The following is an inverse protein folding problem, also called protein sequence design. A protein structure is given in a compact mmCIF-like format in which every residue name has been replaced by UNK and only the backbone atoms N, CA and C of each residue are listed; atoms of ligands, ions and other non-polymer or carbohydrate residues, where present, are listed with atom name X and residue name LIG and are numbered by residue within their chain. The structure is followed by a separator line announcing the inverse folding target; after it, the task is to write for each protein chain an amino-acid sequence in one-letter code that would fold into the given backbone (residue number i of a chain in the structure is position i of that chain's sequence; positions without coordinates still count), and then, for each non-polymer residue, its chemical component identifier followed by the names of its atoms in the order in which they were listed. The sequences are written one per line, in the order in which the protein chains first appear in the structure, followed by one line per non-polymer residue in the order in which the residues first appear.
data_IF_270553961265
#
_entry.id   IF_270553961265
#
_cell.length_a   1.000
_cell.length_b   1.000
_cell.length_c   1.000
_cell.angle_alpha   90.00
_cell.angle_beta   90.00
_cell.angle_gamma   90.00
#
_symmetry.space_group_name_H-M   'P 1'
#
loop_
_entity.id
_entity.type
_entity.pdbx_description
1 polymer ?
#
# COMPACT_ATOMS: atom_id res chain seq x y z
N UNK A 1 -11.08 15.65 -24.67
CA UNK A 1 -10.51 14.82 -23.90
C UNK A 1 -10.95 13.99 -22.57
N UNK A 2 -11.32 14.49 -22.01
CA UNK A 2 -12.32 14.32 -20.61
C UNK A 2 -13.75 13.44 -20.73
N UNK A 3 -13.97 13.80 -21.62
CA UNK A 3 -15.77 13.06 -22.26
C UNK A 3 -15.18 11.54 -22.93
N UNK A 4 -14.39 11.01 -22.84
CA UNK A 4 -14.31 9.48 -22.71
C UNK A 4 -14.24 8.58 -21.58
N UNK A 5 -14.79 7.79 -21.94
CA UNK A 5 -15.18 7.16 -20.75
C UNK A 5 -14.46 6.31 -19.87
N UNK A 6 -13.59 5.70 -20.57
CA UNK A 6 -12.10 4.91 -20.03
C UNK A 6 -11.58 6.53 -19.06
N UNK A 7 -11.14 7.67 -19.79
CA UNK A 7 -10.62 9.03 -19.34
C UNK A 7 -11.28 9.13 -17.42
N UNK A 8 -12.50 9.18 -17.77
CA UNK A 8 -13.92 9.37 -16.39
C UNK A 8 -13.46 7.99 -15.45
N UNK A 9 -13.06 6.66 -16.03
CA UNK A 9 -12.99 5.83 -14.62
C UNK A 9 -11.94 6.07 -14.22
N UNK A 10 -10.65 5.97 -14.98
CA UNK A 10 -9.44 6.28 -13.99
C UNK A 10 -9.64 7.32 -13.15
N UNK A 11 -10.41 8.50 -13.32
CA UNK A 11 -9.99 9.68 -13.04
C UNK A 11 -11.30 9.58 -11.46
N UNK A 12 -12.07 8.83 -11.27
CA UNK A 12 -12.68 7.89 -10.45
C UNK A 12 -11.91 7.33 -9.76
N UNK A 13 -11.47 6.62 -10.51
CA UNK A 13 -10.62 5.87 -9.24
C UNK A 13 -9.11 6.34 -8.43
N UNK A 14 -8.95 7.25 -9.62
CA UNK A 14 -7.87 7.81 -9.03
C UNK A 14 -8.12 8.83 -7.62
N UNK A 15 -9.15 9.46 -7.70
CA UNK A 15 -10.10 10.97 -6.75
C UNK A 15 -10.54 9.90 -5.58
N UNK A 16 -10.64 8.69 -5.61
CA UNK A 16 -11.54 7.76 -4.59
C UNK A 16 -9.45 7.27 -4.05
N UNK A 17 -8.87 6.71 -4.47
CA UNK A 17 -8.06 5.70 -4.07
C UNK A 17 -6.64 6.43 -3.64
N UNK A 18 -6.90 7.85 -3.87
CA UNK A 18 -5.91 9.35 -3.34
C UNK A 18 -6.21 9.53 -1.94
N UNK A 19 -7.00 10.32 -2.35
CA UNK A 19 -7.37 10.43 -0.38
C UNK A 19 -7.58 9.16 0.58
N UNK A 20 -7.19 7.95 0.64
CA UNK A 20 -7.50 6.78 1.17
C UNK A 20 -5.61 6.63 1.26
N UNK A 21 -5.00 6.47 0.35
CA UNK A 21 -3.34 6.22 0.26
C UNK A 21 -2.81 7.19 0.93
N UNK A 22 -3.27 8.93 0.87
CA UNK A 22 -2.59 9.96 1.50
C UNK A 22 -3.05 9.56 3.49
N UNK A 23 -4.17 9.50 3.55
CA UNK A 23 -4.86 9.11 4.79
C UNK A 23 -3.98 7.79 5.67
N UNK A 24 -3.69 6.90 4.85
CA UNK A 24 -2.78 5.77 5.14
C UNK A 24 -1.45 6.41 5.52
N UNK A 25 -1.08 7.07 4.62
CA UNK A 25 0.04 7.27 4.75
C UNK A 25 0.79 8.14 5.72
N UNK A 26 -0.31 9.28 6.25
CA UNK A 26 0.18 9.84 7.83
C UNK A 26 0.35 8.67 8.76
N UNK A 27 -0.23 7.25 8.70
CA UNK A 27 0.38 6.61 9.76
C UNK A 27 1.51 5.95 9.82
N UNK A 28 2.21 5.62 8.65
CA UNK A 28 2.82 5.14 7.42
C UNK A 28 4.33 5.80 7.80
N UNK A 29 3.85 6.96 7.58
CA UNK A 29 5.42 8.68 7.86
C UNK A 29 5.23 8.38 9.08
N UNK A 30 4.28 8.75 10.13
CA UNK A 30 4.62 8.84 11.27
C UNK A 30 5.07 7.39 12.27
N UNK A 31 4.93 6.54 11.71
CA UNK A 31 5.82 5.14 12.12
C UNK A 31 6.90 4.74 11.49
N UNK A 32 7.49 5.95 10.58
CA UNK A 32 9.05 5.20 10.01
C UNK A 32 8.65 4.61 9.14
N UNK A 33 7.53 4.26 8.15
CA UNK A 33 7.09 3.06 7.53
C UNK A 33 7.59 3.52 6.38
N UNK A 34 8.93 4.74 5.62
CA UNK A 34 8.48 5.21 4.19
C UNK A 34 8.77 4.42 3.50
N UNK A 35 9.49 3.54 3.51
CA UNK A 35 9.70 2.16 2.80
C UNK A 35 8.78 0.93 2.32
N UNK A 36 7.97 1.14 3.11
CA UNK A 36 7.09 -0.43 3.22
C UNK A 36 6.05 -0.04 2.10
N UNK A 37 5.82 0.59 1.52
CA UNK A 37 4.99 0.86 0.45
C UNK A 37 5.82 0.45 -1.24
N UNK A 38 6.92 0.90 -1.22
CA UNK A 38 8.03 0.15 -2.48
C UNK A 38 8.11 -1.71 -2.04
N UNK A 39 8.64 -1.40 -0.50
CA UNK A 39 8.77 -3.02 -0.60
C UNK A 39 7.27 -4.00 -0.73
N UNK A 40 6.24 -3.74 -0.39
CA UNK A 40 5.07 -4.68 -1.02
C UNK A 40 4.96 -3.96 -2.19
N UNK A 41 5.02 -2.98 -2.99
CA UNK A 41 5.01 -3.10 -4.26
C UNK A 41 6.03 -3.59 -5.32
N UNK A 42 7.23 -4.30 -4.55
CA UNK A 42 8.42 -5.29 -5.36
C UNK A 42 8.00 -6.14 -4.87
N UNK A 43 7.12 -6.79 -3.97
CA UNK A 43 6.81 -8.20 -3.25
C UNK A 43 5.52 -8.34 -4.33
N UNK A 44 4.00 -7.60 -4.41
CA UNK A 44 3.54 -7.73 -5.28
C UNK A 44 4.07 -7.98 -7.20
N UNK A 45 5.08 -7.62 -7.93
CA UNK A 45 5.85 -8.06 -8.62
C UNK A 45 6.31 -9.07 -8.99
N UNK A 46 6.80 -9.74 -7.86
CA UNK A 46 7.48 -10.91 -7.45
C UNK A 46 6.44 -12.03 -7.40
N UNK A 47 5.03 -11.76 -6.81
CA UNK A 47 3.85 -12.36 -6.70
C UNK A 47 3.02 -12.60 -8.20
N UNK A 48 3.25 -11.28 -8.61
CA UNK A 48 2.75 -10.94 -10.27
C UNK A 48 3.70 -12.43 -11.20
N UNK A 49 5.04 -12.58 -10.74
CA UNK A 49 5.47 -13.22 -11.78
C UNK A 49 5.68 -14.55 -11.16
N UNK A 50 5.55 -14.80 -10.19
CA UNK A 50 5.00 -16.37 -9.51
C UNK A 50 3.69 -16.74 -10.08
N UNK A 51 2.69 -15.81 -10.23
CA UNK A 51 1.50 -16.02 -10.91
C UNK A 51 1.71 -16.22 -12.30
N UNK A 52 2.32 -16.13 -13.05
CA UNK A 52 2.49 -16.39 -14.92
C UNK A 52 3.79 -17.23 -14.79
N UNK A 53 4.40 -17.87 -13.91
CA UNK A 53 5.16 -18.66 -14.19
C UNK A 53 4.22 -20.19 -12.96
N UNK A 54 3.52 -20.02 -12.93
CA UNK A 54 2.32 -21.00 -12.76
C UNK A 54 1.05 -20.94 -13.93
N UNK A 55 1.59 -20.62 -14.74
CA UNK A 55 0.58 -20.35 -16.21
C UNK A 55 -0.64 -19.94 -15.41
N UNK A 56 -1.05 -18.67 -14.98
CA UNK A 56 -2.20 -18.00 -14.37
C UNK A 56 -2.54 -16.92 -15.32
N UNK A 57 -3.42 -16.55 -15.98
CA UNK A 57 -3.66 -15.36 -16.96
C UNK A 57 -3.79 -14.25 -16.47
N UNK A 58 -4.40 -14.41 -15.09
CA UNK A 58 -4.50 -13.37 -14.45
C UNK A 58 -4.18 -13.60 -12.75
N UNK A 59 -2.43 -12.62 -12.19
CA UNK A 59 -1.76 -13.28 -11.36
C UNK A 59 -1.99 -12.42 -10.37
N UNK A 60 -3.48 -11.88 -9.80
CA UNK A 60 -3.90 -10.69 -9.25
C UNK A 60 -3.96 -11.68 -7.76
N UNK A 61 -4.67 -13.09 -7.25
CA UNK A 61 -4.27 -13.59 -6.35
C UNK A 61 -2.52 -14.13 -5.64
N UNK A 62 -1.80 -14.54 -6.36
CA UNK A 62 -0.27 -14.70 -5.97
C UNK A 62 0.05 -13.23 -5.79
N UNK A 63 -0.08 -12.32 -6.85
CA UNK A 63 0.34 -10.84 -5.90
C UNK A 63 -0.06 -10.92 -4.54
N UNK A 64 -1.26 -10.77 -4.46
CA UNK A 64 -1.92 -10.54 -3.16
C UNK A 64 -0.70 -11.53 -1.60
N UNK A 65 -1.08 -13.05 -2.21
CA UNK A 65 -0.48 -13.14 -1.39
C UNK A 65 0.77 -13.13 -0.90
N UNK A 66 1.76 -13.35 -2.04
CA UNK A 66 3.20 -13.11 -1.49
C UNK A 66 3.33 -11.32 -0.83
N UNK A 67 2.26 -10.59 -1.12
CA UNK A 67 2.42 -9.22 -0.78
C UNK A 67 2.33 -9.13 0.80
N UNK A 68 0.98 -10.32 1.44
CA UNK A 68 0.98 -10.22 2.57
C UNK A 68 2.01 -11.23 2.85
N UNK A 69 2.10 -12.18 2.62
CA UNK A 69 3.35 -13.04 3.19
C UNK A 69 4.12 -12.14 3.89
N UNK A 70 5.26 -11.18 2.69
CA UNK A 70 6.33 -10.42 2.72
C UNK A 70 5.52 -8.96 3.95
N UNK A 71 4.73 -9.08 3.94
CA UNK A 71 4.34 -8.02 5.21
C UNK A 71 4.18 -8.37 6.35
N UNK A 72 3.29 -10.23 6.62
CA UNK A 72 3.77 -10.73 7.77
C UNK A 72 4.77 -10.97 8.03
N UNK A 73 5.72 -11.24 7.39
CA UNK A 73 7.48 -11.26 7.54
C UNK A 73 7.91 -9.72 8.25
N UNK A 74 7.76 -8.54 7.78
CA UNK A 74 7.70 -7.59 8.20
C UNK A 74 7.73 -7.42 9.61
N UNK A 75 6.25 -7.91 9.88
CA UNK A 75 5.82 -7.54 11.72
C UNK A 75 6.27 -8.18 12.07
N UNK A 76 6.42 -10.02 11.79
CA UNK A 76 7.15 -11.16 12.61
C UNK A 76 8.71 -10.71 12.92
N UNK A 77 9.18 -10.16 11.60
CA UNK A 77 10.91 -9.61 11.83
C UNK A 77 11.09 -8.56 13.31
N UNK A 78 10.06 -7.55 13.15
CA UNK A 78 9.73 -6.31 14.15
C UNK A 78 10.14 -6.89 15.35
N UNK A 79 8.99 -7.78 15.46
CA UNK A 79 8.78 -8.48 16.60
C UNK A 79 9.75 -9.67 17.08
N UNK A 80 11.01 -10.20 16.57
CA UNK A 80 11.37 -11.15 16.96
C UNK A 80 13.20 -10.33 16.90
N UNK A 81 13.01 -9.25 16.28
CA UNK A 81 14.39 -9.00 16.12
C UNK A 81 14.44 -7.93 16.65
N UNK A 82 15.55 -6.66 16.94
CA UNK A 82 16.17 -5.81 17.32
C UNK A 82 16.43 -4.99 15.97
N UNK A 83 16.43 -5.10 14.95
CA UNK A 83 16.71 -4.36 14.19
C UNK A 83 15.26 -3.11 13.78
N UNK A 84 16.07 -2.34 12.99
CA UNK A 84 15.21 -0.87 12.64
C UNK A 84 14.52 -1.26 11.71
N UNK A 85 12.97 -1.17 11.77
CA UNK A 85 11.92 -1.21 10.80
C UNK A 85 12.29 -0.77 9.00
N UNK A 86 13.12 0.10 8.78
CA UNK A 86 13.56 0.62 7.72
C UNK A 86 14.89 -0.36 7.28
N UNK A 87 15.39 -1.14 7.78
CA UNK A 87 16.41 -1.92 7.83
C UNK A 87 15.65 -3.40 7.34
N UNK A 88 14.74 -3.68 7.89
CA UNK A 88 13.45 -5.25 7.85
C UNK A 88 12.84 -4.65 6.35
N UNK A 89 12.40 -3.85 6.37
CA UNK A 89 11.93 -3.30 5.01
C UNK A 89 13.21 -3.43 3.73
N UNK A 90 14.12 -2.70 3.87
CA UNK A 90 15.22 -3.24 2.69
C UNK A 90 15.66 -4.07 2.89
N UNK A 91 15.69 -5.02 3.35
CA UNK A 91 15.93 -6.28 3.46
C UNK A 91 14.98 -7.61 2.80
N UNK A 92 13.87 -7.07 3.51
CA UNK A 92 12.54 -7.72 2.42
C UNK A 92 12.07 -7.15 1.26
N UNK A 93 12.65 -5.66 0.70
CA UNK A 93 12.21 -5.05 -0.60
C UNK A 93 13.33 -5.77 -1.34
N UNK A 94 14.70 -5.54 -0.86
CA UNK A 94 16.29 -6.57 -1.63
C UNK A 94 15.55 -7.93 -2.30
N UNK A 95 15.12 -8.83 -1.30
CA UNK A 95 14.88 -10.12 -1.38
C UNK A 95 14.04 -10.45 -2.14
N UNK A 96 12.76 -9.17 -2.19
CA UNK A 96 11.43 -9.39 -2.96
C UNK A 96 11.92 -9.31 -4.82
N UNK A 97 12.87 -7.86 -5.30
CA UNK A 97 13.18 -7.71 -6.24
C UNK A 97 14.16 -8.68 -6.22
N UNK A 98 15.20 -9.72 -5.55
CA UNK A 98 15.98 -10.21 -6.43
C UNK A 98 15.02 -12.02 -6.65
N UNK A 99 14.16 -11.95 -5.59
CA UNK A 99 13.19 -13.39 -6.05
C UNK A 99 12.77 -12.55 -7.32
N UNK A 100 12.14 -11.44 -7.66
CA UNK A 100 11.35 -11.23 -8.80
C UNK A 100 11.82 -11.42 -10.12
N UNK A 101 13.83 -11.31 -10.15
CA UNK A 101 14.10 -11.22 -10.95
C UNK A 101 14.61 -12.56 -11.38
N UNK A 102 14.42 -13.36 -10.32
CA UNK A 102 15.36 -15.19 -10.80
C UNK A 102 13.62 -15.70 -11.88
N UNK A 103 12.92 -15.12 -11.15
CA UNK A 103 11.43 -15.87 -11.62
C UNK A 103 11.17 -15.30 -13.20
N UNK A 104 11.27 -13.88 -13.28
CA UNK A 104 11.18 -13.36 -14.66
C UNK A 104 12.43 -14.18 -15.49
N UNK A 105 13.48 -14.10 -14.86
CA UNK A 105 14.72 -14.87 -15.78
C UNK A 105 14.01 -16.17 -16.57
N UNK A 106 13.62 -17.22 -15.63
CA UNK A 106 12.74 -18.22 -16.27
C UNK A 106 11.73 -18.44 -17.18
N UNK A 107 11.12 -17.05 -17.20
CA UNK A 107 10.34 -16.62 -18.32
C UNK A 107 10.80 -16.21 -19.53
N UNK A 108 10.33 -16.47 -21.05
CA UNK A 108 10.00 -16.10 -22.04
C UNK A 108 8.87 -15.80 -22.72
N UNK A 109 9.23 -14.59 -22.79
CA UNK A 109 7.76 -13.82 -23.10
C UNK A 109 6.83 -12.94 -22.90
N UNK A 110 7.47 -12.80 -21.52
CA UNK A 110 6.43 -11.84 -20.33
C UNK A 110 6.17 -10.14 -19.83
N UNK A 111 7.83 -10.08 -20.78
CA UNK A 111 7.98 -8.20 -20.36
C UNK A 111 7.73 -7.44 -20.47
N UNK A 112 6.44 -7.55 -21.54
CA UNK A 112 5.17 -6.34 -21.74
C UNK A 112 4.28 -6.23 -20.46
N UNK A 113 3.81 -7.39 -19.92
CA UNK A 113 2.60 -7.18 -19.10
C UNK A 113 3.34 -6.35 -17.82
N UNK A 114 4.37 -6.39 -17.47
CA UNK A 114 5.09 -6.31 -16.27
C UNK A 114 5.15 -4.45 -16.30
N UNK A 115 5.26 -4.27 -17.76
CA UNK A 115 4.90 -2.66 -17.58
C UNK A 115 3.82 -1.95 -17.49
N UNK A 116 2.58 -3.16 -17.65
CA UNK A 116 1.41 -2.47 -17.40
C UNK A 116 0.92 -2.36 -15.59
N UNK A 117 1.98 -3.58 -15.03
CA UNK A 117 1.99 -3.19 -13.26
C UNK A 117 2.84 -1.89 -12.79
N UNK A 118 3.96 -1.60 -13.19
CA UNK A 118 4.49 -0.74 -13.05
C UNK A 118 3.98 0.98 -13.27
N UNK A 119 3.35 1.16 -14.39
CA UNK A 119 2.84 2.26 -14.77
C UNK A 119 1.23 2.12 -14.55
N UNK A 120 0.39 0.85 -14.17
CA UNK A 120 -0.83 1.18 -14.13
C UNK A 120 -1.07 0.40 -15.77
N UNK A 121 -2.26 0.09 -16.09
CA UNK A 121 -3.23 0.45 -17.35
C UNK A 121 -4.51 0.97 -16.77
N UNK A 122 -4.30 2.48 -17.04
CA UNK A 122 -5.23 3.06 -17.27
C UNK A 122 -6.72 3.19 -17.84
N UNK A 123 -5.97 2.64 -19.46
CA UNK A 123 -7.12 2.36 -20.65
C UNK A 123 -7.77 1.22 -20.16
N UNK A 124 -7.92 -0.04 -19.20
CA UNK A 124 -7.94 -1.38 -19.34
C UNK A 124 -9.06 -1.28 -17.93
N UNK A 125 -9.47 0.12 -17.31
CA UNK A 125 -9.88 0.38 -16.33
C UNK A 125 -11.61 -0.25 -16.51
N UNK A 126 -11.66 -1.18 -16.04
CA UNK A 126 -13.42 -2.08 -15.89
C UNK A 126 -14.30 -1.08 -15.12
N UNK A 127 -15.82 -0.84 -15.10
CA UNK A 127 -16.50 -0.54 -14.31
C UNK A 127 -16.49 -1.25 -12.66
N UNK A 128 -15.93 -2.82 -12.94
CA UNK A 128 -15.93 -3.30 -11.76
C UNK A 128 -14.92 -2.80 -10.95
N UNK A 129 -13.87 -2.61 -11.54
CA UNK A 129 -12.27 -1.96 -10.67
C UNK A 129 -13.17 -1.03 -10.35
N UNK A 130 -13.93 0.19 -11.10
CA UNK A 130 -14.09 1.48 -10.19
C UNK A 130 -14.58 1.31 -9.08
N UNK A 131 -15.49 -0.03 -9.13
CA UNK A 131 -16.93 0.03 -7.91
C UNK A 131 -16.28 -0.74 -6.55
N UNK A 132 -15.25 -1.31 -6.96
CA UNK A 132 -14.64 -2.80 -6.51
C UNK A 132 -13.70 -1.37 -5.24
N UNK A 133 -12.84 -0.54 -6.08
CA UNK A 133 -12.00 0.62 -5.19
C UNK A 133 -12.51 1.58 -4.54
N UNK A 134 -14.28 1.56 -5.00
CA UNK A 134 -14.83 2.52 -4.15
C UNK A 134 -15.27 1.63 -2.90
N UNK A 135 -15.39 0.48 -2.83
CA UNK A 135 -16.03 -0.61 -1.44
C UNK A 135 -14.47 -0.24 -0.52
N UNK A 136 -13.50 -0.48 -1.19
CA UNK A 136 -12.31 -0.62 -0.30
C UNK A 136 -11.76 1.00 -0.30
N UNK A 137 -12.69 1.97 -0.91
CA UNK A 137 -12.24 2.99 0.05
C UNK A 137 -13.34 3.18 1.14
N UNK A 138 -14.34 2.57 0.94
CA UNK A 138 -15.54 3.17 2.56
C UNK A 138 -15.00 1.84 3.65
N UNK A 139 -14.63 0.77 3.18
CA UNK A 139 -14.30 0.19 4.28
C UNK A 139 -13.20 -0.01 5.00
N UNK A 140 -12.13 0.43 4.30
CA UNK A 140 -10.82 1.05 4.54
C UNK A 140 -10.87 2.07 5.51
N UNK A 141 -12.00 3.13 5.08
CA UNK A 141 -12.00 4.27 5.29
C UNK A 141 -12.93 4.62 6.61
N UNK A 142 -14.01 3.75 6.93
CA UNK A 142 -14.95 3.06 7.72
C UNK A 142 -13.84 2.86 8.93
N UNK A 143 -13.06 1.64 8.89
CA UNK A 143 -12.09 1.29 9.73
C UNK A 143 -11.17 2.25 10.14
N UNK A 144 -10.46 3.03 9.39
CA UNK A 144 -9.14 3.81 9.53
C UNK A 144 -10.19 4.70 11.02
N UNK A 145 -11.24 5.01 10.26
CA UNK A 145 -11.74 6.02 11.34
C UNK A 145 -12.59 6.02 12.49
N UNK A 146 -12.47 4.51 12.39
CA UNK A 146 -13.03 3.56 13.70
C UNK A 146 -11.63 3.37 14.93
N UNK A 147 -11.21 2.97 14.29
CA UNK A 147 -9.44 2.72 14.72
C UNK A 147 -8.53 4.01 14.99
N UNK A 148 -9.20 5.41 14.13
CA UNK A 148 -7.93 6.73 14.51
C UNK A 148 -7.73 6.75 16.27
N UNK A 149 -8.17 7.03 17.28
CA UNK A 149 -8.04 7.27 18.47
C UNK A 149 -6.72 6.51 18.80
N UNK A 150 -7.07 4.67 18.63
CA UNK A 150 -6.05 4.01 18.91
C UNK A 150 -5.17 3.58 18.16
N UNK A 151 -5.10 4.13 16.83
CA UNK A 151 -4.23 4.40 15.84
C UNK A 151 -3.11 5.52 16.20
N UNK A 152 -3.65 6.70 16.72
CA UNK A 152 -3.10 7.93 17.37
C UNK A 152 -1.73 7.29 18.24
N UNK A 153 -2.94 7.12 19.05
CA UNK A 153 -1.71 6.47 20.44
C UNK A 153 -0.82 5.56 20.45
N UNK A 154 -0.91 4.78 19.97
CA UNK A 154 0.07 3.50 19.38
C UNK A 154 1.14 4.10 18.76
N UNK A 155 0.74 4.96 17.85
CA UNK A 155 1.66 5.69 16.62
C UNK A 155 2.69 6.86 17.86
N UNK A 156 1.69 7.16 18.86
CA UNK A 156 2.52 8.91 19.40
C UNK A 156 2.98 7.90 20.50
N UNK A 157 2.94 6.76 21.50
CA UNK A 157 3.78 6.28 22.64
C UNK A 157 3.22 4.63 22.54
N UNK A 158 3.85 3.52 22.07
CA UNK A 158 3.38 2.39 22.29
C UNK A 158 3.33 1.78 23.94
N UNK A 159 4.41 1.98 24.26
CA UNK A 159 4.20 2.04 25.76
C UNK A 159 2.58 2.40 26.61
N UNK A 160 2.56 3.56 26.29
CA UNK A 160 1.31 4.54 27.43
C UNK A 160 0.02 3.86 26.13
N UNK A 161 0.03 3.20 25.05
CA UNK A 161 -0.85 2.21 24.06
C UNK A 161 -1.34 1.39 24.83
N UNK A 162 -0.14 0.18 25.24
CA UNK A 162 -0.45 -1.10 25.77
C UNK A 162 -0.76 -0.99 27.58
N UNK A 163 -0.57 0.74 27.91
CA UNK A 163 -0.96 1.03 29.51
C UNK A 163 -2.32 0.74 29.56
N UNK A 164 -2.81 1.65 28.18
CA UNK A 164 -4.05 1.78 28.29
C UNK A 164 -5.36 0.96 27.67
N UNK A 165 -4.83 -0.85 27.84
CA UNK A 165 -5.24 -1.84 27.15
C UNK A 165 -5.56 -1.56 26.13
N UNK A 166 -4.64 -0.94 24.75
CA UNK A 166 -4.67 -1.27 23.59
C UNK A 166 -3.97 -2.65 22.63
N UNK A 167 -5.14 -3.61 22.16
CA UNK A 167 -4.08 -4.73 21.75
C UNK A 167 -3.34 -4.00 20.85
N UNK A 168 -2.10 -3.63 21.01
CA UNK A 168 -0.77 -3.10 20.16
C UNK A 168 -0.63 -4.47 19.14
N UNK A 169 -0.45 -5.28 19.24
CA UNK A 169 0.63 -6.37 18.45
C UNK A 169 -0.75 -6.77 17.55
N UNK A 170 -2.14 -6.82 17.56
CA UNK A 170 -3.23 -7.16 17.18
C UNK A 170 -3.40 -6.16 16.05
N UNK A 171 -3.39 -4.72 16.73
CA UNK A 171 -3.60 -3.30 16.08
C UNK A 171 -2.55 -3.48 14.71
N UNK A 172 -1.45 -3.23 15.04
CA UNK A 172 -0.27 -3.58 14.26
C UNK A 172 -0.39 -4.54 13.08
N UNK A 173 -0.56 -5.81 13.49
CA UNK A 173 -0.72 -6.12 12.82
C UNK A 173 -2.05 -6.42 11.48
N UNK A 174 -2.69 -5.56 11.61
CA UNK A 174 -4.22 -5.59 11.11
C UNK A 174 -3.96 -4.19 10.46
N UNK A 175 -3.37 -3.08 11.07
CA UNK A 175 -3.28 -2.09 9.64
C UNK A 175 -1.87 -2.19 8.73
N UNK A 176 -0.99 -2.92 9.19
CA UNK A 176 -0.45 -3.64 8.17
C UNK A 176 -1.20 -4.36 7.33
N UNK A 177 -1.63 -5.34 7.37
CA UNK A 177 -2.44 -6.19 6.33
C UNK A 177 -3.51 -5.19 5.60
N UNK A 178 -4.35 -4.20 6.45
CA UNK A 178 -5.31 -3.01 5.47
C UNK A 178 -4.14 -2.57 4.68
N UNK A 179 -3.20 -1.75 4.88
CA UNK A 179 -2.37 -1.22 4.30
C UNK A 179 -1.59 -2.06 3.19
N UNK A 180 -0.92 -3.04 3.23
CA UNK A 180 -0.64 -4.36 2.60
C UNK A 180 -2.04 -3.84 1.26
N UNK A 181 -3.41 -4.69 1.44
CA UNK A 181 -4.16 -5.12 0.78
C UNK A 181 -4.67 -3.68 -0.10
N UNK A 182 -4.77 -2.54 0.27
CA UNK A 182 -4.85 -1.25 -0.04
C UNK A 182 -3.65 -1.09 -1.29
N UNK A 183 -2.30 -0.95 -0.71
CA UNK A 183 -2.06 -1.24 -1.98
C UNK A 183 -1.36 -1.89 -3.13
N UNK A 184 -1.50 -3.39 -2.65
CA UNK A 184 -1.52 -3.89 -3.65
C UNK A 184 -2.64 -4.06 -4.87
N UNK A 185 -3.62 -3.82 -4.32
CA UNK A 185 -5.10 -3.84 -4.80
C UNK A 185 -4.83 -2.24 -5.87
N UNK A 186 -4.09 -1.10 -5.19
CA UNK A 186 -4.01 -0.34 -5.89
C UNK A 186 -2.95 0.21 -6.88
N UNK A 187 -2.24 -0.67 -7.10
CA UNK A 187 -1.18 -1.06 -8.05
C UNK A 187 -1.64 -1.56 -9.31
N UNK A 188 -2.81 -2.00 -9.47
CA UNK A 188 -3.13 -2.79 -10.56
C UNK A 188 -4.05 -1.59 -11.06
N UNK A 189 -4.70 -0.41 -10.56
CA UNK A 189 -5.06 0.37 -11.36
C UNK A 189 -4.23 1.22 -11.63
N UNK A 190 -3.42 2.29 -10.49
CA UNK A 190 -2.61 3.19 -10.45
C UNK A 190 -1.23 3.06 -10.97
N UNK A 191 -1.39 2.04 -10.92
CA UNK A 191 0.66 1.21 -11.39
C UNK A 191 0.84 1.49 -9.76
N UNK A 192 2.81 1.25 -9.89
CA UNK A 192 3.46 1.39 -8.24
C UNK A 192 3.52 2.52 -7.90
N UNK A 193 4.41 3.47 -8.92
CA UNK A 193 5.42 4.66 -9.29
C UNK A 193 3.75 5.70 -8.31
N UNK A 194 2.23 5.76 -8.88
CA UNK A 194 1.76 6.92 -7.98
C UNK A 194 0.80 6.35 -7.00
N UNK A 195 0.71 4.95 -6.65
CA UNK A 195 0.54 4.68 -5.33
C UNK A 195 2.00 4.94 -4.41
N UNK A 196 2.84 4.64 -4.37
CA UNK A 196 3.76 4.61 -3.72
C UNK A 196 3.85 6.09 -3.47
N UNK A 197 4.02 7.22 -4.60
CA UNK A 197 3.88 8.84 -4.42
C UNK A 197 3.12 9.23 -3.80
N UNK A 198 1.62 8.92 -3.58
CA UNK A 198 0.48 9.14 -2.94
C UNK A 198 0.59 8.44 -1.63
N UNK A 199 1.35 7.89 -1.20
CA UNK A 199 1.17 7.25 0.27
C UNK A 199 2.33 7.98 0.81
N UNK A 200 3.08 8.70 0.60
CA UNK A 200 4.24 9.49 0.93
C UNK A 200 4.22 10.61 0.93
N UNK A 201 4.43 11.29 -0.61
CA UNK A 201 4.19 13.10 -0.84
C UNK A 201 3.42 13.65 0.15
N UNK A 202 2.17 13.28 -0.08
CA UNK A 202 0.86 14.19 0.69
C UNK A 202 1.39 14.43 2.23
N UNK A 203 1.54 13.02 2.62
CA UNK A 203 1.44 12.76 4.54
C UNK A 203 2.77 13.92 4.46
N UNK A 204 3.96 13.82 3.71
CA UNK A 204 5.18 14.09 3.95
C UNK A 204 5.24 15.74 4.23
N UNK A 205 4.38 16.07 2.76
CA UNK A 205 4.35 17.59 3.19
C UNK A 205 3.36 18.32 3.43
N UNK A 206 2.07 17.47 4.20
CA UNK A 206 1.57 18.03 5.49
C UNK A 206 2.19 17.73 6.57
N UNK A 207 2.97 17.02 6.82
CA UNK A 207 3.97 16.92 8.35
C UNK A 207 4.48 18.57 8.30
N UNK A 208 4.98 19.21 7.55
CA UNK A 208 6.09 20.09 7.48
C UNK A 208 4.96 21.41 7.45
N UNK A 209 3.41 21.29 7.34
CA UNK A 209 2.51 22.13 7.24
C UNK A 209 1.85 21.79 8.91
N UNK A 210 1.59 20.85 9.18
CA UNK A 210 0.83 20.82 10.16
C UNK A 210 1.76 20.96 11.92
N UNK A 211 0.57 21.45 12.71
CA UNK A 211 1.51 21.38 14.06
C UNK A 211 1.21 19.99 15.25
N UNK A 212 -0.47 19.15 14.67
CA UNK A 212 -0.80 18.11 15.47
C UNK A 212 -1.19 17.03 14.08
N UNK A 213 -1.36 16.03 14.51
CA UNK A 213 -2.27 15.05 13.35
C UNK A 213 -2.95 15.15 13.18
N UNK A 214 -4.28 15.72 13.83
CA UNK A 214 -5.29 16.46 13.05
C UNK A 214 -5.41 17.24 11.30
N UNK A 215 -4.24 18.15 12.22
CA UNK A 215 -4.36 18.79 10.74
C UNK A 215 -3.02 18.13 9.48
N UNK A 216 -2.33 17.66 9.84
CA UNK A 216 -1.67 16.55 8.98
C UNK A 216 -2.63 15.80 8.38
N UNK A 217 -3.56 15.11 9.15
CA UNK A 217 -4.78 14.12 7.84
C UNK A 217 -5.33 15.34 7.26
N UNK A 218 -6.00 16.29 7.72
CA UNK A 218 -6.60 17.10 6.66
C UNK A 218 -5.68 17.37 5.76
N UNK A 219 -4.42 18.14 5.65
CA UNK A 219 -3.62 18.83 4.73
C UNK A 219 -3.06 17.64 3.73
N UNK A 220 -2.92 16.30 4.23
CA UNK A 220 -2.67 15.23 3.47
C UNK A 220 -3.78 14.66 2.40
N UNK A 221 -5.15 14.95 3.13
CA UNK A 221 -6.05 14.85 2.52
C UNK A 221 -6.08 15.55 1.17
N UNK A 222 -6.22 17.13 1.22
CA UNK A 222 -5.62 18.42 0.67
C UNK A 222 -5.08 18.10 -0.42
N UNK A 223 -3.55 17.56 -0.15
CA UNK A 223 -2.76 17.29 -1.37
C UNK A 223 -2.69 16.30 -1.94
N UNK A 224 -3.35 15.81 -1.59
CA UNK A 224 -3.64 13.73 -2.27
C UNK A 224 -4.52 13.91 -3.15
N UNK A 225 -5.57 15.04 -3.38
CA UNK A 225 -6.47 14.91 -4.37
C UNK A 225 -6.18 16.29 -4.89
#
# INVERSE_FOLDING_TARGET
MFTEPFMQRALLAALVLAPLCAFLGVFVTARRMAFFSDTISHAALAGIALGFWFGLNEPTIPMILFSLLVAAGIVWLKDYTELLTDTIMALLLSGSVAFGIIILSLLKGYRGELHRYLFGDILAISPREVAFSYVLFVVVGAWLFSQLSRLTLLTAQEEMAQVCGVPVRRLDYLFVLVLTLTVALSIRLLGIILVTSLLVIPPATARNLSRNLRQQIVFSLLVGV
#
